data_IF_816584360951
#
_entry.id   IF_816584360951
#
_cell.length_a   1.000
_cell.length_b   1.000
_cell.length_c   1.000
_cell.angle_alpha   90.00
_cell.angle_beta   90.00
_cell.angle_gamma   90.00
#
_symmetry.space_group_name_H-M   'P 1'
#
loop_
_entity.id
_entity.type
_entity.pdbx_description
1 polymer ?
#
# COMPACT_ATOMS: atom_id res chain seq x y z
N UNK A 1 48.98 -23.09 33.50
CA UNK A 1 47.97 -24.34 34.38
C UNK A 1 46.78 -23.67 33.87
N UNK A 2 46.52 -24.85 32.89
CA UNK A 2 44.95 -25.00 32.47
C UNK A 2 44.01 -24.06 32.07
N UNK A 3 43.95 -23.94 30.34
CA UNK A 3 42.58 -24.02 29.78
C UNK A 3 41.13 -24.35 30.27
N UNK A 4 39.55 -24.35 30.60
CA UNK A 4 39.13 -24.61 30.59
C UNK A 4 38.21 -24.53 29.64
N UNK A 5 37.89 -25.59 28.49
CA UNK A 5 36.98 -25.34 27.39
C UNK A 5 35.69 -25.75 27.59
N UNK A 6 34.84 -24.85 28.22
CA UNK A 6 33.35 -25.16 28.19
C UNK A 6 32.64 -24.04 28.54
N UNK A 7 32.10 -22.93 27.86
CA UNK A 7 31.22 -21.90 27.70
C UNK A 7 30.25 -22.24 26.20
N UNK A 8 29.04 -22.92 26.43
CA UNK A 8 27.82 -22.81 25.38
C UNK A 8 27.81 -21.38 24.33
N UNK A 9 28.50 -21.37 23.17
CA UNK A 9 27.94 -19.99 22.21
C UNK A 9 26.12 -20.22 22.18
N UNK A 10 25.76 -19.43 22.92
CA UNK A 10 23.87 -19.41 22.81
C UNK A 10 23.95 -18.89 21.66
N UNK A 11 23.90 -19.56 19.97
CA UNK A 11 23.45 -19.26 18.87
C UNK A 11 22.24 -18.86 18.69
N UNK A 12 21.75 -17.03 19.28
CA UNK A 12 20.04 -16.91 18.72
C UNK A 12 20.28 -17.21 17.25
N UNK A 13 19.46 -18.47 17.42
CA UNK A 13 18.70 -18.74 16.21
C UNK A 13 17.17 -17.76 15.77
N UNK A 14 17.29 -16.78 15.66
CA UNK A 14 16.17 -15.84 14.66
C UNK A 14 15.54 -16.55 13.78
N UNK A 15 14.62 -17.96 13.73
CA UNK A 15 13.82 -18.33 12.79
C UNK A 15 12.50 -18.10 13.05
N UNK A 16 12.51 -16.82 13.40
CA UNK A 16 10.66 -16.79 13.95
C UNK A 16 9.88 -15.33 12.51
N UNK A 17 10.53 -15.73 11.35
CA UNK A 17 9.47 -14.54 10.51
C UNK A 17 9.81 -15.38 8.97
N UNK A 18 10.35 -15.92 8.89
CA UNK A 18 10.30 -16.67 7.35
C UNK A 18 9.07 -17.58 6.77
N UNK A 19 8.15 -18.15 8.03
CA UNK A 19 7.13 -18.84 7.81
C UNK A 19 5.77 -17.68 7.02
N UNK A 20 5.84 -16.33 8.18
CA UNK A 20 4.50 -15.31 7.17
C UNK A 20 4.65 -14.93 6.15
N UNK A 21 6.40 -14.81 5.83
CA UNK A 21 6.57 -13.89 4.81
C UNK A 21 6.23 -15.19 3.14
N UNK A 22 6.77 -16.25 3.42
CA UNK A 22 6.17 -17.73 2.82
C UNK A 22 4.50 -18.11 2.42
N UNK A 23 3.85 -17.82 3.40
CA UNK A 23 2.51 -17.80 3.68
C UNK A 23 1.74 -17.02 2.58
N UNK A 24 2.14 -15.70 2.76
CA UNK A 24 1.84 -14.35 2.04
C UNK A 24 1.76 -14.68 0.56
N UNK A 25 3.16 -15.31 0.23
CA UNK A 25 3.48 -15.55 -1.16
C UNK A 25 2.84 -16.67 -1.69
N UNK A 26 2.78 -17.67 -1.14
CA UNK A 26 2.20 -18.35 -1.70
C UNK A 26 0.60 -18.75 -1.38
N UNK A 27 -0.38 -17.82 -0.99
CA UNK A 27 -1.81 -17.26 -1.11
C UNK A 27 -1.62 -16.68 -2.53
N UNK A 28 -0.53 -15.70 -2.59
CA UNK A 28 -0.71 -14.67 -3.74
C UNK A 28 -0.02 -15.20 -5.13
N UNK A 29 0.44 -16.50 -4.85
CA UNK A 29 0.51 -17.37 -6.28
C UNK A 29 -0.60 -18.35 -6.82
N UNK A 30 -0.98 -19.20 -5.49
CA UNK A 30 -2.12 -19.72 -5.44
C UNK A 30 -3.57 -19.01 -6.31
N UNK A 31 -3.60 -17.79 -6.04
CA UNK A 31 -4.51 -16.94 -7.27
C UNK A 31 -4.05 -16.36 -8.56
N UNK A 32 -2.80 -16.68 -8.87
CA UNK A 32 -2.27 -16.08 -9.97
C UNK A 32 -2.70 -17.41 -11.06
N UNK A 33 -3.01 -18.48 -10.84
CA UNK A 33 -2.84 -19.68 -11.62
C UNK A 33 -4.32 -19.42 -12.59
N UNK A 34 -5.28 -18.72 -12.05
CA UNK A 34 -6.33 -18.72 -12.76
C UNK A 34 -6.73 -17.60 -13.32
N UNK A 35 -6.34 -17.64 -14.37
CA UNK A 35 -6.51 -16.12 -15.34
C UNK A 35 -8.02 -15.58 -15.10
N UNK A 36 -7.98 -15.23 -14.40
CA UNK A 36 -9.69 -14.33 -14.17
C UNK A 36 -8.62 -12.85 -13.64
N UNK A 37 -8.18 -12.26 -15.10
CA UNK A 37 -8.08 -10.47 -14.77
C UNK A 37 -8.91 -9.93 -14.18
N UNK A 38 -9.00 -9.84 -12.66
CA UNK A 38 -10.18 -8.78 -12.40
C UNK A 38 -9.84 -7.44 -12.18
N UNK A 39 -9.92 -6.74 -12.90
CA UNK A 39 -9.08 -5.53 -12.94
C UNK A 39 -10.37 -4.75 -12.08
N UNK A 40 -9.62 -4.15 -10.86
CA UNK A 40 -10.46 -2.99 -9.89
C UNK A 40 -10.28 -2.20 -10.80
N UNK A 41 -11.66 -1.56 -11.64
CA UNK A 41 -12.13 -0.17 -11.86
C UNK A 41 -12.25 0.73 -10.61
N UNK A 42 -12.16 1.81 -10.80
CA UNK A 42 -12.32 2.74 -10.04
C UNK A 42 -13.86 3.29 -9.70
N UNK A 43 -14.64 3.36 -10.92
CA UNK A 43 -16.00 3.61 -11.01
C UNK A 43 -16.99 2.73 -10.45
N UNK A 44 -16.49 1.29 -10.07
CA UNK A 44 -17.68 0.27 -9.65
C UNK A 44 -17.16 -0.12 -8.64
N UNK A 45 -15.76 -0.01 -8.22
CA UNK A 45 -15.34 -0.25 -6.88
C UNK A 45 -15.26 0.59 -5.78
N UNK A 46 -16.40 0.10 -4.99
CA UNK A 46 -16.34 1.19 -3.08
C UNK A 46 -15.18 1.00 -2.95
N UNK A 47 -14.24 -0.51 -2.38
CA UNK A 47 -13.15 -0.56 -1.67
C UNK A 47 -12.20 0.87 -2.19
N UNK A 48 -12.11 1.42 -3.74
CA UNK A 48 -11.01 1.86 -4.34
C UNK A 48 -11.12 3.34 -3.78
N UNK A 49 -12.70 3.40 -4.16
CA UNK A 49 -13.38 4.96 -3.83
C UNK A 49 -12.80 5.25 -2.34
N UNK A 50 -13.12 4.21 -1.29
CA UNK A 50 -12.89 5.14 0.14
C UNK A 50 -11.28 4.84 0.63
N UNK A 51 -10.32 4.11 -0.65
CA UNK A 51 -8.98 4.41 -0.44
C UNK A 51 -8.19 5.72 -1.33
N UNK A 52 -9.11 5.83 -2.32
CA UNK A 52 -8.29 6.56 -3.36
C UNK A 52 -7.40 8.09 -3.09
N UNK A 53 -8.46 8.82 -1.99
CA UNK A 53 -7.80 9.65 -1.13
C UNK A 53 -6.31 9.53 -0.68
N UNK A 54 -6.14 8.10 0.20
CA UNK A 54 -5.02 7.76 0.24
C UNK A 54 -4.18 7.68 -0.42
N UNK A 55 -4.44 6.90 -1.84
CA UNK A 55 -3.84 6.95 -2.71
C UNK A 55 -3.20 7.76 -3.44
N UNK A 56 -4.11 9.01 -3.54
CA UNK A 56 -3.43 10.31 -3.88
C UNK A 56 -2.37 10.82 -3.40
N UNK A 57 -3.05 10.98 -1.94
CA UNK A 57 -1.84 11.71 -0.72
C UNK A 57 -0.46 11.05 -0.75
N UNK A 58 -0.68 9.90 -1.03
CA UNK A 58 0.77 8.89 -1.06
C UNK A 58 1.86 8.98 -2.59
N UNK A 59 0.99 9.16 -3.78
CA UNK A 59 1.70 9.52 -4.86
C UNK A 59 2.11 10.41 -4.86
N UNK A 60 1.84 11.46 -4.27
CA UNK A 60 2.13 13.08 -4.47
C UNK A 60 2.98 13.10 -3.51
N UNK A 61 3.14 12.24 -2.19
CA UNK A 61 4.40 12.77 -1.00
C UNK A 61 5.79 11.68 -1.60
N UNK A 62 5.55 10.60 -2.59
CA UNK A 62 6.73 10.00 -3.54
C UNK A 62 7.48 10.81 -4.02
N UNK A 63 6.39 11.05 -5.03
CA UNK A 63 6.81 11.92 -6.86
C UNK A 63 6.94 13.42 -6.04
N UNK A 64 6.37 13.88 -5.32
CA UNK A 64 6.40 15.35 -4.79
C UNK A 64 5.46 16.35 -5.74
N UNK A 65 5.22 15.91 -7.00
CA UNK A 65 4.31 17.10 -8.19
C UNK A 65 4.19 15.97 -9.22
N UNK A 66 2.65 16.00 -9.41
CA UNK A 66 2.08 15.10 -11.21
C UNK A 66 0.79 15.82 -11.33
N UNK A 67 0.78 15.48 -12.35
CA UNK A 67 -0.56 15.56 -13.05
C UNK A 67 -1.67 14.37 -13.61
N UNK A 68 -2.64 14.59 -13.61
CA UNK A 68 -3.83 13.87 -13.33
C UNK A 68 -3.36 12.33 -13.72
N UNK A 69 -2.89 12.38 -15.50
CA UNK A 69 -2.73 11.31 -16.43
C UNK A 69 -1.42 10.65 -15.79
N UNK A 70 -0.48 11.43 -14.97
CA UNK A 70 1.16 10.55 -14.26
C UNK A 70 0.34 9.72 -13.31
N UNK A 71 -0.60 9.79 -12.61
CA UNK A 71 -1.30 9.59 -11.05
C UNK A 71 -2.20 8.33 -11.58
N UNK A 72 -2.43 8.71 -12.35
CA UNK A 72 -3.89 6.99 -13.08
C UNK A 72 -2.42 6.04 -13.75
N UNK A 73 -1.26 6.55 -14.42
CA UNK A 73 -0.51 5.94 -15.22
C UNK A 73 0.29 5.00 -13.90
N UNK A 74 0.53 5.91 -13.15
CA UNK A 74 2.02 5.12 -11.90
C UNK A 74 0.71 4.15 -11.46
N UNK A 75 -0.18 4.47 -11.00
CA UNK A 75 -1.42 3.18 -9.94
C UNK A 75 -1.24 1.55 -10.99
N UNK A 76 -1.39 1.94 -12.46
CA UNK A 76 -1.79 1.08 -13.20
C UNK A 76 -0.04 0.20 -13.83
N UNK A 77 0.59 0.95 -13.47
CA UNK A 77 2.09 0.61 -13.32
C UNK A 77 2.39 -0.32 -11.95
N UNK A 78 2.49 0.34 -10.92
CA UNK A 78 2.66 -0.55 -9.69
C UNK A 78 1.78 -1.54 -9.38
N UNK A 79 0.33 -1.57 -9.68
CA UNK A 79 -0.49 -2.78 -9.47
C UNK A 79 -0.46 -3.29 -11.02
N UNK A 80 0.64 -3.68 -11.31
CA UNK A 80 0.47 -4.46 -13.19
C UNK A 80 -1.09 -4.67 -13.37
N UNK A 81 -1.76 -3.30 -13.70
CA UNK A 81 -3.06 -3.36 -14.35
C UNK A 81 -3.92 -3.45 -13.18
N UNK A 82 -3.73 -4.03 -12.21
CA UNK A 82 -4.86 -5.04 -11.14
C UNK A 82 -5.70 -3.56 -10.52
N UNK A 83 -5.47 -2.35 -10.49
CA UNK A 83 -5.78 -1.59 -10.14
C UNK A 83 -5.88 -0.17 -11.56
N UNK A 84 -7.08 0.13 -12.01
CA UNK A 84 -7.49 1.36 -13.33
C UNK A 84 -8.03 2.25 -12.52
N UNK A 85 -7.47 3.76 -12.42
CA UNK A 85 -7.89 4.92 -11.82
C UNK A 85 -8.99 5.45 -13.07
N UNK A 86 -9.64 5.73 -12.97
CA UNK A 86 -10.88 6.68 -13.94
C UNK A 86 -10.33 8.11 -13.55
N UNK A 87 -10.87 9.14 -14.47
CA UNK A 87 -10.42 10.50 -14.71
C UNK A 87 -12.14 10.66 -13.78
N UNK A 88 -12.97 10.10 -14.08
CA UNK A 88 -14.19 10.81 -13.61
C UNK A 88 -14.42 10.50 -11.76
N UNK A 89 -13.74 9.27 -11.35
CA UNK A 89 -13.60 9.04 -9.90
C UNK A 89 -12.07 10.17 -9.37
N UNK A 90 -11.13 10.35 -10.35
CA UNK A 90 -9.93 11.16 -9.69
C UNK A 90 -9.86 12.23 -9.51
N UNK A 91 -10.42 13.25 -10.51
CA UNK A 91 -10.68 14.84 -10.44
C UNK A 91 -11.71 14.88 -9.36
N UNK A 92 -12.81 14.47 -9.10
CA UNK A 92 -14.01 15.18 -7.76
C UNK A 92 -12.54 14.58 -6.23
N UNK A 93 -11.69 13.49 -6.59
CA UNK A 93 -11.03 13.46 -4.98
C UNK A 93 -9.87 14.62 -5.20
N UNK A 94 -9.41 14.71 -6.05
CA UNK A 94 -8.03 16.14 -6.48
C UNK A 94 -8.37 17.35 -5.52
N UNK A 95 -9.90 17.88 -6.42
CA UNK A 95 -10.89 18.93 -6.18
C UNK A 95 -11.18 18.85 -4.99
N UNK A 96 -11.29 17.52 -4.51
CA UNK A 96 -11.80 18.04 -2.79
C UNK A 96 -10.23 18.65 -2.22
N UNK A 97 -9.18 17.77 -2.48
CA UNK A 97 -8.25 17.87 -1.49
C UNK A 97 -7.70 19.23 -1.90
N UNK A 98 -7.89 19.75 -2.97
CA UNK A 98 -7.16 20.75 -3.41
C UNK A 98 -8.63 21.74 -2.76
N UNK A 99 -9.52 21.60 -1.96
CA UNK A 99 -10.55 22.19 -1.36
C UNK A 99 -9.84 22.12 0.30
N UNK A 100 -9.66 21.33 0.54
CA UNK A 100 -9.25 20.79 2.06
C UNK A 100 -7.86 21.48 2.26
N UNK A 101 -7.30 22.38 1.18
CA UNK A 101 -5.76 23.21 1.67
C UNK A 101 -4.95 21.95 1.52
N UNK A 102 -4.66 20.42 1.59
CA UNK A 102 -4.49 19.61 1.16
C UNK A 102 -3.13 19.36 0.00
N UNK A 103 -3.80 20.22 -0.80
CA UNK A 103 -2.87 19.87 -2.31
C UNK A 103 -2.87 21.46 -2.82
N UNK A 104 -1.96 21.85 -3.20
CA UNK A 104 -1.78 23.46 -4.41
C UNK A 104 -1.78 22.50 -5.76
N UNK A 105 -2.06 24.11 -7.09
CA UNK A 105 -1.62 23.57 -7.94
C UNK A 105 -1.11 24.34 -8.43
N UNK A 106 -0.37 24.16 -9.89
CA UNK A 106 0.23 24.86 -10.96
C UNK A 106 -0.33 24.41 -11.95
N UNK A 107 -0.49 25.39 -13.02
CA UNK A 107 -1.10 24.90 -14.71
C UNK A 107 0.73 25.38 -15.39
N UNK A 108 1.23 24.31 -15.93
CA UNK A 108 2.49 24.88 -16.67
C UNK A 108 1.99 24.02 -18.06
N UNK A 109 2.43 24.59 -18.93
CA UNK A 109 2.59 24.42 -20.66
C UNK A 109 3.51 23.41 -20.76
N UNK A 110 3.24 22.21 -21.13
CA UNK A 110 3.99 21.02 -21.51
C UNK A 110 3.47 20.87 -23.07
N UNK A 111 4.47 20.03 -24.09
CA UNK A 111 4.39 19.70 -25.56
C UNK A 111 2.72 20.23 -25.85
N UNK A 112 2.98 21.96 -25.84
CA UNK A 112 2.11 22.32 -26.46
C UNK A 112 0.43 22.74 -25.74
N UNK A 113 0.33 21.67 -24.68
CA UNK A 113 -0.72 21.35 -24.04
C UNK A 113 -0.53 22.48 -22.27
N UNK A 114 -1.76 22.91 -21.83
CA UNK A 114 -1.70 23.25 -20.74
C UNK A 114 -1.92 22.19 -19.93
N UNK A 115 -1.19 21.75 -18.66
CA UNK A 115 -1.40 21.00 -18.15
C UNK A 115 -1.50 21.21 -16.08
N UNK A 116 -2.51 20.93 -15.78
CA UNK A 116 -2.77 21.37 -13.76
C UNK A 116 -1.84 20.39 -13.04
N UNK A 117 -0.62 20.56 -12.97
CA UNK A 117 0.02 19.66 -11.93
C UNK A 117 -0.70 20.04 -10.18
N UNK A 118 -0.60 18.76 -9.48
CA UNK A 118 -0.85 19.03 -7.94
C UNK A 118 0.70 18.39 -7.61
N UNK A 119 0.57 19.50 -6.03
CA UNK A 119 1.50 19.24 -5.08
C UNK A 119 1.04 19.34 -3.87
N UNK A 120 2.12 18.95 -2.82
CA UNK A 120 0.82 18.77 -1.22
C UNK A 120 1.72 20.01 -0.53
N UNK A 121 0.45 20.09 0.10
CA UNK A 121 0.73 21.21 1.01
C UNK A 121 1.81 20.64 2.67
N UNK A 122 2.27 21.76 2.98
CA UNK A 122 2.85 20.78 4.48
C UNK A 122 2.08 20.15 5.18
N UNK A 123 0.85 20.69 5.45
CA UNK A 123 -0.51 20.13 6.14
C UNK A 123 -1.01 18.52 5.42
N UNK A 124 -1.21 18.80 4.01
CA UNK A 124 -1.21 17.79 3.15
C UNK A 124 0.38 16.56 3.14
N UNK A 125 1.42 17.08 3.38
CA UNK A 125 2.56 15.89 4.21
C UNK A 125 2.12 15.23 5.36
N UNK A 126 1.56 16.13 6.11
CA UNK A 126 1.47 15.42 7.45
C UNK A 126 0.18 14.88 7.27
N UNK A 127 -0.83 14.91 6.76
CA UNK A 127 -1.97 14.41 6.42
C UNK A 127 -1.55 12.94 5.85
N UNK A 128 -1.23 12.83 4.52
CA UNK A 128 -0.46 11.79 3.99
C UNK A 128 0.05 10.63 4.64
N UNK A 129 1.10 11.18 5.59
CA UNK A 129 1.44 10.27 6.83
C UNK A 129 0.53 8.91 7.81
N UNK A 130 -0.17 10.24 8.19
CA UNK A 130 -1.34 9.62 8.82
C UNK A 130 -2.14 9.15 8.02
N UNK A 131 -2.86 9.42 6.62
CA UNK A 131 -3.18 8.61 6.12
C UNK A 131 -2.93 7.30 6.00
N UNK A 132 -1.74 7.08 5.27
CA UNK A 132 -0.99 6.14 5.24
C UNK A 132 -0.94 4.88 6.20
N UNK A 133 -0.43 5.63 7.34
CA UNK A 133 -0.22 4.72 8.39
C UNK A 133 -1.96 4.17 8.92
N UNK A 134 -3.03 5.02 8.92
CA UNK A 134 -4.30 4.17 9.25
C UNK A 134 -4.26 3.15 8.68
N UNK A 135 -4.00 3.41 6.84
CA UNK A 135 -5.02 1.92 6.13
C UNK A 135 -3.84 1.22 6.08
N UNK A 136 -2.54 1.33 6.41
CA UNK A 136 -1.63 -0.18 6.85
C UNK A 136 -2.07 -0.45 8.34
N UNK A 137 -2.63 -0.20 9.11
CA UNK A 137 -3.05 -0.71 10.21
C UNK A 137 -4.15 -1.31 10.10
N UNK A 138 -4.72 -0.80 9.08
CA UNK A 138 -6.74 -1.56 9.02
C UNK A 138 -6.00 -2.60 7.86
N UNK A 139 -5.22 -2.71 6.94
CA UNK A 139 -5.09 -3.39 6.02
C UNK A 139 -4.19 -4.90 7.02
N UNK A 140 -3.79 -4.33 7.89
CA UNK A 140 -3.37 -5.60 9.26
C UNK A 140 -4.02 -6.28 9.96
N UNK A 141 -5.53 -5.89 10.33
CA UNK A 141 -6.25 -5.87 10.76
C UNK A 141 -7.27 -6.81 9.95
N UNK A 142 -7.36 -6.28 9.03
CA UNK A 142 -8.36 -6.99 7.92
C UNK A 142 -7.13 -8.60 7.90
N UNK A 143 -6.22 -8.11 8.05
CA UNK A 143 -5.63 -10.12 7.26
C UNK A 143 -5.61 -10.81 8.49
N UNK A 144 -5.59 -10.23 9.35
CA UNK A 144 -5.80 -11.19 10.71
C UNK A 144 -7.34 -11.93 10.54
N UNK A 145 -8.29 -10.56 10.63
CA UNK A 145 -9.74 -11.01 10.44
C UNK A 145 -9.97 -12.13 9.20
N UNK A 146 -9.64 -11.85 8.19
CA UNK A 146 -9.88 -12.79 6.87
C UNK A 146 -9.47 -14.54 7.34
N UNK A 147 -7.78 -14.26 7.90
CA UNK A 147 -7.07 -15.36 7.98
C UNK A 147 -8.00 -16.50 8.29
N UNK A 148 -7.59 -17.90 7.65
CA UNK A 148 -8.35 -18.47 8.47
C UNK A 148 -8.06 -18.79 10.13
N UNK A 149 -9.23 -19.90 11.05
CA UNK A 149 -8.76 -19.70 12.04
C UNK A 149 -6.96 -20.55 12.33
N UNK A 150 -6.39 -20.22 13.07
CA UNK A 150 -4.93 -21.05 13.34
C UNK A 150 -5.34 -22.37 14.01
N UNK A 151 -4.73 -23.31 13.99
CA UNK A 151 -5.20 -24.59 14.50
C UNK A 151 -4.47 -24.28 16.01
N UNK A 152 -5.40 -24.80 17.16
CA UNK A 152 -4.75 -24.94 18.54
C UNK A 152 -3.30 -25.55 18.80
N UNK A 153 -2.60 -24.42 19.12
CA UNK A 153 -1.12 -25.14 19.75
C UNK A 153 -0.97 -26.04 20.56
N UNK A 154 -0.69 -27.73 20.09
CA UNK A 154 -0.56 -28.32 21.07
C UNK A 154 0.88 -28.09 21.73
N UNK A 155 0.39 -27.40 22.86
CA UNK A 155 1.51 -27.79 23.92
C UNK A 155 1.92 -29.08 23.95
N UNK A 156 2.85 -29.63 23.79
CA UNK A 156 3.53 -30.60 24.08
C UNK A 156 4.53 -30.58 25.27
N UNK A 157 3.55 -30.69 26.15
CA UNK A 157 4.34 -30.84 27.89
C UNK A 157 5.14 -32.37 27.81
N UNK A 158 6.43 -32.12 27.55
CA UNK A 158 7.61 -33.24 27.81
C UNK A 158 7.46 -33.51 28.93
N UNK A 159 6.94 -34.24 29.49
CA UNK A 159 6.90 -35.39 30.83
C UNK A 159 8.68 -35.60 30.85
#
# INVERSE_FOLDING_TARGET
>A
MKDNPNLPKNHCNNKKNTNFHFYIQKSYTFVREKHIKYTMESSGNEFLRGTLKTIVLKLLHERGRMYGYEITQDVKERTNGEITLTFGALYPVLHKLEQDGLLVTQSEEADGRLRKYYSLTPIGTATAHQKVSDFERFVEAMQILLSPPQPPKLSVSMA
#
